data_IF_434822340397
#
_entry.id   IF_434822340397
#
_cell.length_a   1.000
_cell.length_b   1.000
_cell.length_c   1.000
_cell.angle_alpha   90.00
_cell.angle_beta   90.00
_cell.angle_gamma   90.00
#
_symmetry.space_group_name_H-M   'P 1'
#
loop_
_entity.id
_entity.type
_entity.pdbx_description
1 polymer ?
2 polymer ?
3 polymer ?
4 non-polymer ?
5 water ?
#
loop_
_entity_poly.entity_id
_entity_poly.type
_entity_poly.pdbx_seq_one_letter_code
_entity_poly.pdbx_strand_id
1 'polydeoxyribonucleotide' '(DT)(DC)(DC)(DA)(DT)(DG)(DC)(DG)(DC)(DT)(DG)(DA)(DC)' ?
2 'polydeoxyribonucleotide' '(DG)(DT)(DC)(DA)(DG)(5CM)(DG)(DC)(DA)(DA)(DT)(DG)(DG)' ?
#
# COMPACT_ATOMS: atom_id res chain seq x y z
N UNK C 1 -14.35 -6.47 16.02
CA UNK C 1 -13.67 -5.67 14.97
C UNK C 1 -12.35 -5.12 15.48
N UNK C 2 -11.31 -5.23 14.66
CA UNK C 2 -10.00 -4.68 15.02
C UNK C 2 -10.17 -3.17 15.03
N UNK C 3 -9.43 -2.47 15.89
CA UNK C 3 -9.57 -1.02 15.91
C UNK C 3 -8.99 -0.44 14.62
N UNK C 4 -9.37 0.80 14.30
CA UNK C 4 -8.88 1.45 13.09
C UNK C 4 -7.37 1.67 13.14
N UNK C 5 -6.80 1.76 14.33
CA UNK C 5 -5.36 1.98 14.49
C UNK C 5 -4.58 0.71 14.79
N UNK C 6 -5.07 -0.41 14.29
CA UNK C 6 -4.44 -1.70 14.49
C UNK C 6 -3.20 -1.86 13.59
N UNK C 7 -2.05 -2.16 14.19
CA UNK C 7 -0.83 -2.39 13.41
C UNK C 7 -0.67 -3.89 13.21
N UNK C 8 -0.27 -4.29 12.01
CA UNK C 8 -0.06 -5.70 11.78
C UNK C 8 -1.15 -6.42 11.01
N UNK C 9 -1.00 -7.74 10.80
CA UNK C 9 -1.95 -8.57 10.07
C UNK C 9 -3.35 -8.57 10.67
N UNK C 10 -4.35 -8.74 9.82
CA UNK C 10 -5.73 -8.79 10.28
C UNK C 10 -6.04 -10.27 10.50
N UNK C 11 -6.46 -10.64 11.72
CA UNK C 11 -6.78 -12.04 12.01
C UNK C 11 -7.77 -12.60 10.99
N UNK C 12 -7.48 -13.78 10.46
CA UNK C 12 -8.37 -14.39 9.50
C UNK C 12 -8.19 -13.97 8.06
N UNK C 13 -7.26 -13.05 7.79
CA UNK C 13 -7.00 -12.61 6.41
C UNK C 13 -5.55 -12.92 6.06
N UNK C 14 -5.30 -14.12 5.52
CA UNK C 14 -3.95 -14.53 5.13
C UNK C 14 -3.38 -13.85 3.90
N UNK C 15 -2.06 -13.85 3.82
CA UNK C 15 -1.35 -13.28 2.69
C UNK C 15 -1.87 -14.05 1.49
N UNK C 16 -2.20 -13.33 0.42
CA UNK C 16 -2.70 -13.98 -0.78
C UNK C 16 -4.17 -13.72 -1.05
N UNK C 17 -4.89 -13.24 -0.04
CA UNK C 17 -6.31 -12.96 -0.18
C UNK C 17 -6.55 -11.93 -1.28
N UNK C 18 -7.65 -12.10 -2.00
CA UNK C 18 -7.95 -11.21 -3.12
C UNK C 18 -9.38 -10.67 -3.11
N UNK C 19 -9.52 -9.39 -3.45
CA UNK C 19 -10.82 -8.74 -3.50
C UNK C 19 -10.87 -8.00 -4.84
N UNK C 20 -12.03 -7.93 -5.47
CA UNK C 20 -12.15 -7.25 -6.74
C UNK C 20 -12.09 -5.72 -6.62
N UNK C 21 -12.72 -5.18 -5.57
CA UNK C 21 -12.79 -3.74 -5.37
C UNK C 21 -12.14 -3.21 -4.08
N UNK C 22 -11.71 -1.96 -4.13
CA UNK C 22 -11.10 -1.31 -2.98
C UNK C 22 -12.06 -1.26 -1.79
N UNK C 23 -13.34 -1.02 -2.06
CA UNK C 23 -14.30 -0.95 -0.97
C UNK C 23 -14.36 -2.26 -0.21
N UNK C 24 -14.07 -3.37 -0.88
CA UNK C 24 -14.08 -4.67 -0.24
C UNK C 24 -12.86 -4.84 0.66
N UNK C 25 -11.72 -4.33 0.19
CA UNK C 25 -10.49 -4.41 0.96
C UNK C 25 -10.69 -3.59 2.24
N UNK C 26 -11.41 -2.48 2.11
CA UNK C 26 -11.71 -1.61 3.25
C UNK C 26 -12.53 -2.33 4.31
N UNK C 27 -13.59 -3.01 3.88
CA UNK C 27 -14.47 -3.73 4.79
C UNK C 27 -13.77 -4.90 5.48
N UNK C 28 -12.69 -5.39 4.87
CA UNK C 28 -11.94 -6.48 5.47
C UNK C 28 -11.09 -5.95 6.61
N UNK C 29 -10.81 -4.65 6.59
CA UNK C 29 -9.98 -4.05 7.61
C UNK C 29 -8.51 -3.96 7.19
N UNK C 30 -8.16 -4.63 6.10
CA UNK C 30 -6.77 -4.61 5.61
C UNK C 30 -6.31 -3.21 5.19
N UNK C 31 -7.15 -2.49 4.44
CA UNK C 31 -6.84 -1.13 4.01
C UNK C 31 -8.15 -0.32 4.09
N UNK C 32 -8.39 0.29 5.26
CA UNK C 32 -9.60 1.05 5.51
C UNK C 32 -10.01 2.12 4.50
N UNK C 33 -9.09 3.03 4.14
CA UNK C 33 -9.47 4.07 3.17
C UNK C 33 -9.86 3.43 1.84
N UNK C 34 -10.97 3.85 1.24
CA UNK C 34 -11.37 3.25 -0.03
C UNK C 34 -10.72 3.96 -1.20
N UNK C 35 -10.17 5.15 -0.96
CA UNK C 35 -9.51 5.91 -2.01
C UNK C 35 -8.01 6.10 -1.77
N UNK C 36 -7.67 6.77 -0.66
CA UNK C 36 -6.27 7.04 -0.33
C UNK C 36 -5.33 5.84 -0.39
N UNK C 37 -4.09 6.08 -0.81
CA UNK C 37 -3.13 5.01 -0.90
C UNK C 37 -2.57 4.64 0.46
N UNK C 38 -2.53 5.62 1.36
CA UNK C 38 -1.99 5.40 2.70
C UNK C 38 -3.05 5.57 3.80
N UNK C 39 -3.09 4.63 4.74
CA UNK C 39 -3.98 4.77 5.88
C UNK C 39 -3.05 5.08 7.04
N UNK C 40 -3.11 6.30 7.55
CA UNK C 40 -2.25 6.64 8.66
C UNK C 40 -2.78 7.74 9.56
N UNK C 41 -2.12 7.90 10.69
CA UNK C 41 -2.46 8.93 11.64
C UNK C 41 -1.15 9.64 11.90
N UNK C 42 -1.13 10.95 11.63
CA UNK C 42 0.07 11.78 11.76
C UNK C 42 0.85 11.70 13.06
N UNK C 43 0.21 11.23 14.13
CA UNK C 43 0.91 11.15 15.39
C UNK C 43 0.98 9.72 15.91
N UNK C 44 0.87 8.76 14.99
CA UNK C 44 0.94 7.35 15.35
C UNK C 44 1.77 6.59 14.31
N UNK C 45 1.27 6.54 13.08
CA UNK C 45 1.97 5.85 12.01
C UNK C 45 1.02 5.38 10.93
N UNK C 46 1.54 4.67 9.94
CA UNK C 46 0.72 4.14 8.84
C UNK C 46 0.46 2.65 9.09
N UNK C 47 -0.79 2.24 8.94
CA UNK C 47 -1.18 0.86 9.18
C UNK C 47 -1.16 0.05 7.88
N UNK C 48 -1.31 0.73 6.76
CA UNK C 48 -1.34 0.03 5.48
C UNK C 48 -1.21 0.98 4.30
N UNK C 49 -0.96 0.42 3.13
CA UNK C 49 -0.84 1.22 1.92
C UNK C 49 -1.15 0.33 0.71
N UNK C 50 -1.47 0.95 -0.41
CA UNK C 50 -1.79 0.22 -1.62
C UNK C 50 -0.96 0.69 -2.80
N UNK C 51 -0.42 -0.27 -3.54
CA UNK C 51 0.36 0.00 -4.74
C UNK C 51 -0.64 -0.17 -5.88
N UNK C 52 -1.08 0.94 -6.45
CA UNK C 52 -2.07 0.89 -7.52
C UNK C 52 -1.65 1.73 -8.72
N UNK C 53 -0.35 1.92 -8.88
CA UNK C 53 0.14 2.73 -9.99
C UNK C 53 -0.50 4.10 -10.10
N UNK C 54 -0.84 4.70 -8.97
CA UNK C 54 -1.45 6.03 -9.00
C UNK C 54 -0.44 7.15 -9.06
N UNK C 55 0.78 6.87 -8.64
CA UNK C 55 1.85 7.86 -8.65
C UNK C 55 3.02 7.38 -9.49
N UNK C 56 3.37 8.17 -10.49
CA UNK C 56 4.45 7.84 -11.44
C UNK C 56 5.79 7.56 -10.79
N UNK C 57 6.00 8.05 -9.57
CA UNK C 57 7.28 7.85 -8.90
C UNK C 57 7.41 6.53 -8.11
N UNK C 58 6.35 5.74 -8.05
CA UNK C 58 6.39 4.44 -7.37
C UNK C 58 7.32 3.50 -8.16
N UNK C 59 8.14 2.70 -7.47
CA UNK C 59 9.03 1.73 -8.13
C UNK C 59 8.83 0.40 -7.40
N UNK C 60 8.21 -0.57 -8.06
CA UNK C 60 7.92 -1.85 -7.42
C UNK C 60 8.83 -3.01 -7.82
N UNK C 61 9.58 -3.50 -6.85
CA UNK C 61 10.47 -4.64 -7.08
C UNK C 61 10.20 -5.84 -6.18
N UNK C 62 8.93 -6.04 -5.79
CA UNK C 62 8.59 -7.19 -4.96
C UNK C 62 8.91 -7.08 -3.48
N UNK C 63 9.98 -7.73 -3.04
CA UNK C 63 10.37 -7.67 -1.64
C UNK C 63 10.83 -6.27 -1.23
N UNK C 64 11.11 -5.44 -2.23
CA UNK C 64 11.54 -4.07 -2.03
C UNK C 64 10.73 -3.19 -2.96
N UNK C 65 10.39 -1.98 -2.51
CA UNK C 65 9.71 -1.04 -3.37
C UNK C 65 9.84 0.37 -2.83
N UNK C 66 9.84 1.35 -3.72
CA UNK C 66 9.94 2.74 -3.30
C UNK C 66 8.55 3.31 -3.50
N UNK C 67 7.93 3.70 -2.39
CA UNK C 67 6.59 4.23 -2.42
C UNK C 67 6.67 5.76 -2.43
N UNK C 68 5.66 6.39 -3.04
CA UNK C 68 5.62 7.85 -3.11
C UNK C 68 4.61 8.36 -2.08
N UNK C 69 4.89 9.48 -1.45
CA UNK C 69 3.93 10.04 -0.51
C UNK C 69 2.75 10.57 -1.29
N UNK C 70 1.68 10.99 -0.61
CA UNK C 70 0.51 11.53 -1.30
C UNK C 70 0.56 13.06 -1.34
N UNK C 71 -0.30 13.65 -2.15
CA UNK C 71 -0.34 15.10 -2.22
C UNK C 71 0.47 15.71 -3.35
N UNK C 72 0.78 17.00 -3.22
CA UNK C 72 1.52 17.70 -4.24
C UNK C 72 0.68 17.82 -5.49
N UNK C 73 -0.64 17.79 -5.30
CA UNK C 73 -1.58 17.86 -6.42
C UNK C 73 -2.67 18.91 -6.24
N UNK C 74 -3.26 19.32 -7.35
CA UNK C 74 -4.34 20.30 -7.33
C UNK C 74 -5.63 19.56 -7.70
N UNK C 75 -6.37 19.12 -6.69
CA UNK C 75 -7.61 18.39 -6.92
C UNK C 75 -8.83 19.29 -7.05
N UNK C 76 -8.62 20.57 -7.33
CA UNK C 76 -9.74 21.50 -7.49
C UNK C 76 -10.64 20.97 -8.60
N UNK C 77 -11.94 21.19 -8.46
CA UNK C 77 -12.87 20.70 -9.46
C UNK C 77 -13.45 19.38 -8.99
N UNK C 78 -13.37 19.15 -7.69
CA UNK C 78 -13.87 17.93 -7.06
C UNK C 78 -13.28 16.68 -7.70
N UNK C 79 -11.95 16.57 -7.66
CA UNK C 79 -11.24 15.43 -8.22
C UNK C 79 -10.63 14.59 -7.09
N UNK C 80 -10.11 13.42 -7.44
CA UNK C 80 -9.51 12.52 -6.46
C UNK C 80 -8.10 12.15 -6.91
N UNK C 81 -7.76 12.52 -8.14
CA UNK C 81 -6.44 12.24 -8.71
C UNK C 81 -6.04 13.30 -9.74
N UNK C 82 -4.74 13.52 -9.85
CA UNK C 82 -4.21 14.51 -10.80
C UNK C 82 -2.71 14.31 -10.89
N UNK C 83 -2.06 15.08 -11.77
CA UNK C 83 -0.62 14.98 -11.90
C UNK C 83 0.02 15.88 -10.86
N UNK C 84 1.33 15.76 -10.65
CA UNK C 84 1.99 16.60 -9.66
C UNK C 84 1.98 18.06 -10.12
N UNK C 85 1.65 18.97 -9.21
CA UNK C 85 1.59 20.39 -9.53
C UNK C 85 2.16 21.26 -8.41
N UNK C 86 2.70 20.62 -7.37
CA UNK C 86 3.31 21.34 -6.25
C UNK C 86 4.14 20.36 -5.43
N UNK C 87 5.04 20.89 -4.60
CA UNK C 87 5.88 20.03 -3.77
C UNK C 87 5.07 19.32 -2.68
N UNK C 88 5.44 18.08 -2.37
CA UNK C 88 4.76 17.32 -1.32
C UNK C 88 5.33 17.77 0.02
N UNK C 89 4.60 17.52 1.10
CA UNK C 89 5.04 17.92 2.44
C UNK C 89 4.99 16.74 3.40
N UNK C 90 5.87 16.74 4.39
CA UNK C 90 5.91 15.67 5.39
C UNK C 90 4.85 15.92 6.46
N UNK C 91 3.60 15.92 6.03
CA UNK C 91 2.46 16.14 6.92
C UNK C 91 1.45 15.04 6.65
N UNK C 92 0.43 14.97 7.50
CA UNK C 92 -0.64 13.99 7.36
C UNK C 92 -0.16 12.56 7.07
N UNK C 93 -0.62 11.97 5.98
CA UNK C 93 -0.23 10.59 5.63
C UNK C 93 1.26 10.38 5.43
N UNK C 94 1.94 11.38 4.88
CA UNK C 94 3.38 11.25 4.66
C UNK C 94 4.14 11.24 5.97
N UNK C 95 3.68 12.03 6.94
CA UNK C 95 4.34 12.06 8.24
C UNK C 95 4.06 10.73 8.92
N UNK C 96 2.85 10.21 8.71
CA UNK C 96 2.46 8.93 9.32
C UNK C 96 3.36 7.79 8.88
N UNK C 97 3.57 7.66 7.57
CA UNK C 97 4.43 6.59 7.06
C UNK C 97 5.87 6.75 7.56
N UNK C 98 6.32 8.01 7.67
CA UNK C 98 7.66 8.26 8.16
C UNK C 98 7.84 7.77 9.58
N UNK C 99 6.80 7.90 10.40
CA UNK C 99 6.87 7.46 11.79
C UNK C 99 7.10 5.95 11.95
N UNK C 100 6.71 5.16 10.95
CA UNK C 100 6.92 3.71 11.04
C UNK C 100 8.41 3.38 11.03
N UNK C 101 9.19 4.24 10.41
CA UNK C 101 10.64 4.04 10.31
C UNK C 101 11.21 4.06 11.72
N UNK C 102 11.97 3.02 12.08
CA UNK C 102 12.55 2.93 13.42
C UNK C 102 13.66 3.96 13.61
N UNK C 103 13.26 5.22 13.70
CA UNK C 103 14.17 6.33 13.88
C UNK C 103 13.37 7.60 14.15
N UNK C 104 13.97 8.59 14.84
CA UNK C 104 13.27 9.83 15.15
C UNK C 104 12.82 10.54 13.86
N UNK C 105 11.59 11.05 13.87
CA UNK C 105 11.04 11.75 12.71
C UNK C 105 12.00 12.88 12.32
N UNK C 106 12.49 12.83 11.09
CA UNK C 106 13.42 13.84 10.59
C UNK C 106 12.90 14.58 9.37
N UNK C 107 12.73 15.89 9.52
CA UNK C 107 12.22 16.75 8.46
C UNK C 107 13.01 16.65 7.15
N UNK C 108 14.22 16.10 7.20
CA UNK C 108 15.04 15.98 5.99
C UNK C 108 15.18 14.53 5.53
N UNK C 109 14.46 13.64 6.19
CA UNK C 109 14.53 12.23 5.85
C UNK C 109 15.38 11.52 6.87
N UNK C 110 15.23 10.21 6.97
CA UNK C 110 16.00 9.43 7.93
C UNK C 110 16.17 7.99 7.51
N UNK C 111 17.01 7.28 8.24
CA UNK C 111 17.31 5.89 7.99
C UNK C 111 17.09 5.12 9.29
N UNK C 112 16.50 3.93 9.21
CA UNK C 112 16.23 3.15 10.40
C UNK C 112 17.43 2.40 10.97
N UNK C 113 17.50 2.36 12.30
CA UNK C 113 18.54 1.64 13.02
C UNK C 113 17.84 0.33 13.37
N UNK C 114 18.02 -0.65 12.49
CA UNK C 114 17.38 -1.96 12.63
C UNK C 114 15.94 -1.79 12.15
N UNK C 115 15.79 -1.71 10.84
CA UNK C 115 14.49 -1.54 10.17
C UNK C 115 13.42 -2.52 10.63
N UNK C 116 13.83 -3.71 11.07
CA UNK C 116 12.85 -4.71 11.51
C UNK C 116 12.09 -4.32 12.76
N UNK C 117 12.62 -3.38 13.54
CA UNK C 117 11.96 -2.94 14.76
C UNK C 117 10.93 -1.85 14.46
N UNK C 118 10.88 -1.40 13.21
CA UNK C 118 9.93 -0.37 12.85
C UNK C 118 8.50 -0.88 12.90
N UNK C 119 7.54 0.02 12.75
CA UNK C 119 6.13 -0.37 12.77
C UNK C 119 5.74 -1.05 11.47
N UNK C 120 4.96 -2.14 11.55
CA UNK C 120 4.55 -2.88 10.35
C UNK C 120 3.49 -2.17 9.52
N UNK C 121 3.55 -2.39 8.22
CA UNK C 121 2.59 -1.83 7.29
C UNK C 121 2.03 -2.97 6.46
N UNK C 122 0.71 -3.07 6.38
CA UNK C 122 0.08 -4.12 5.55
C UNK C 122 0.11 -3.59 4.13
N UNK C 123 0.58 -4.40 3.18
CA UNK C 123 0.65 -3.95 1.79
C UNK C 123 -0.31 -4.70 0.88
N UNK C 124 -1.01 -3.93 0.06
CA UNK C 124 -1.95 -4.47 -0.91
C UNK C 124 -1.50 -4.05 -2.31
N UNK C 125 -1.51 -4.98 -3.26
CA UNK C 125 -1.14 -4.65 -4.64
C UNK C 125 -2.39 -4.71 -5.51
N UNK C 126 -2.62 -3.63 -6.25
CA UNK C 126 -3.77 -3.49 -7.13
C UNK C 126 -3.36 -3.75 -8.59
N UNK C 127 -4.29 -4.25 -9.40
CA UNK C 127 -3.98 -4.57 -10.79
C UNK C 127 -3.53 -3.36 -11.59
N UNK C 128 -4.05 -2.18 -11.25
CA UNK C 128 -3.67 -0.97 -11.97
C UNK C 128 -2.17 -0.67 -11.86
N UNK C 129 -1.49 -1.35 -10.94
CA UNK C 129 -0.07 -1.12 -10.81
C UNK C 129 0.70 -1.97 -11.81
N UNK C 130 -0.02 -2.79 -12.57
CA UNK C 130 0.60 -3.67 -13.54
C UNK C 130 1.20 -3.04 -14.78
N UNK C 131 0.93 -1.76 -15.01
CA UNK C 131 1.48 -1.09 -16.18
C UNK C 131 2.97 -0.85 -16.03
N UNK C 132 3.43 -0.78 -14.78
CA UNK C 132 4.86 -0.54 -14.52
C UNK C 132 5.41 -1.51 -13.48
N UNK C 133 4.71 -2.63 -13.27
CA UNK C 133 5.15 -3.62 -12.29
C UNK C 133 4.78 -5.04 -12.68
N UNK C 134 5.73 -5.95 -12.52
CA UNK C 134 5.50 -7.35 -12.84
C UNK C 134 5.01 -8.10 -11.61
N UNK C 135 4.74 -7.38 -10.53
CA UNK C 135 4.30 -8.01 -9.29
C UNK C 135 2.82 -7.79 -8.98
N UNK C 136 2.19 -6.91 -9.74
CA UNK C 136 0.77 -6.61 -9.53
C UNK C 136 -0.11 -7.77 -10.00
N UNK C 137 -1.25 -7.98 -9.32
CA UNK C 137 -2.14 -9.07 -9.73
C UNK C 137 -2.79 -8.68 -11.06
N UNK C 138 -3.23 -9.68 -11.83
CA UNK C 138 -3.88 -9.41 -13.10
C UNK C 138 -5.24 -8.77 -12.91
N UNK C 139 -5.88 -9.09 -11.78
CA UNK C 139 -7.21 -8.56 -11.47
C UNK C 139 -7.36 -8.18 -10.00
N UNK C 140 -8.16 -7.15 -9.75
CA UNK C 140 -8.44 -6.72 -8.39
C UNK C 140 -7.30 -6.28 -7.51
N UNK C 141 -7.44 -6.63 -6.22
CA UNK C 141 -6.49 -6.30 -5.17
C UNK C 141 -6.00 -7.57 -4.48
N UNK C 142 -4.76 -7.57 -4.03
CA UNK C 142 -4.18 -8.73 -3.38
C UNK C 142 -3.36 -8.31 -2.17
N UNK C 143 -3.59 -8.97 -1.04
CA UNK C 143 -2.85 -8.65 0.18
C UNK C 143 -1.52 -9.40 0.13
N UNK C 144 -0.42 -8.66 0.14
CA UNK C 144 0.90 -9.28 0.04
C UNK C 144 1.73 -9.42 1.31
N UNK C 145 1.16 -9.01 2.45
CA UNK C 145 1.89 -9.15 3.69
C UNK C 145 2.42 -7.88 4.33
N UNK C 146 3.23 -8.09 5.37
CA UNK C 146 3.82 -7.00 6.13
C UNK C 146 5.18 -6.53 5.61
N UNK C 147 5.32 -5.22 5.53
CA UNK C 147 6.55 -4.57 5.11
C UNK C 147 6.92 -3.55 6.19
N UNK C 148 8.17 -3.09 6.14
CA UNK C 148 8.68 -2.11 7.10
C UNK C 148 9.37 -1.00 6.33
N UNK C 149 9.38 0.21 6.89
CA UNK C 149 10.01 1.34 6.24
C UNK C 149 11.49 1.41 6.64
N UNK C 150 12.36 1.16 5.66
CA UNK C 150 13.80 1.18 5.88
C UNK C 150 14.33 2.62 5.93
N UNK C 151 13.80 3.47 5.07
CA UNK C 151 14.22 4.87 5.04
C UNK C 151 13.30 5.68 4.16
N UNK C 152 13.34 6.99 4.34
CA UNK C 152 12.51 7.89 3.56
C UNK C 152 13.31 9.16 3.32
N UNK C 153 13.00 9.83 2.22
CA UNK C 153 13.76 11.03 1.85
C UNK C 153 12.99 11.81 0.80
N UNK C 154 13.31 13.11 0.66
CA UNK C 154 12.64 13.95 -0.33
C UNK C 154 13.55 14.13 -1.56
N UNK C 155 12.93 14.22 -2.73
CA UNK C 155 13.69 14.49 -3.95
C UNK C 155 12.70 14.79 -5.05
N UNK C 156 13.15 15.47 -6.10
CA UNK C 156 12.25 15.81 -7.18
C UNK C 156 11.89 14.59 -8.02
N UNK C 157 10.59 14.42 -8.23
CA UNK C 157 10.10 13.31 -9.02
C UNK C 157 10.19 13.58 -10.51
N UNK C 158 9.70 12.63 -11.30
CA UNK C 158 9.72 12.76 -12.75
C UNK C 158 9.09 14.06 -13.22
N UNK C 159 8.16 14.58 -12.43
CA UNK C 159 7.45 15.82 -12.77
C UNK C 159 8.26 17.08 -12.49
N UNK C 160 9.33 16.93 -11.72
CA UNK C 160 10.14 18.09 -11.40
C UNK C 160 9.77 18.64 -10.03
N UNK C 161 8.64 18.19 -9.49
CA UNK C 161 8.19 18.65 -8.17
C UNK C 161 8.68 17.71 -7.08
N UNK C 162 8.99 18.29 -5.92
CA UNK C 162 9.48 17.50 -4.80
C UNK C 162 8.43 16.46 -4.37
N UNK C 163 8.89 15.25 -4.09
CA UNK C 163 8.02 14.18 -3.62
C UNK C 163 8.74 13.48 -2.48
N UNK C 164 7.96 12.93 -1.55
CA UNK C 164 8.56 12.21 -0.46
C UNK C 164 8.59 10.75 -0.90
N UNK C 165 9.71 10.08 -0.68
CA UNK C 165 9.85 8.70 -1.11
C UNK C 165 10.19 7.80 0.06
N UNK C 166 9.66 6.59 0.02
CA UNK C 166 9.87 5.63 1.09
C UNK C 166 10.32 4.27 0.59
N UNK C 167 11.35 3.72 1.23
CA UNK C 167 11.83 2.41 0.83
C UNK C 167 11.23 1.37 1.77
N UNK C 168 10.42 0.48 1.21
CA UNK C 168 9.79 -0.56 2.01
C UNK C 168 10.36 -1.94 1.69
N UNK C 169 10.58 -2.73 2.72
CA UNK C 169 11.10 -4.06 2.58
C UNK C 169 10.19 -5.04 3.31
N UNK C 170 9.93 -6.17 2.66
CA UNK C 170 9.04 -7.19 3.23
C UNK C 170 9.62 -7.87 4.46
N UNK C 171 8.77 -8.13 5.44
CA UNK C 171 9.15 -8.80 6.67
C UNK C 171 7.92 -9.61 7.07
N UNK C 172 7.70 -10.71 6.37
CA UNK C 172 6.53 -11.56 6.63
C UNK C 172 6.97 -13.01 6.54
N UNK C 173 6.46 -13.85 7.44
CA UNK C 173 6.83 -15.27 7.43
C UNK C 173 6.15 -16.06 6.31
N UNK C 174 5.02 -15.56 5.83
CA UNK C 174 4.31 -16.24 4.74
C UNK C 174 5.00 -15.86 3.42
N UNK C 175 5.04 -16.79 2.45
CA UNK C 175 5.68 -16.51 1.16
C UNK C 175 4.94 -15.50 0.29
N UNK C 176 5.70 -14.77 -0.50
CA UNK C 176 5.14 -13.76 -1.40
C UNK C 176 4.20 -14.47 -2.37
N UNK C 177 2.95 -14.00 -2.47
CA UNK C 177 1.96 -14.61 -3.36
C UNK C 177 2.33 -14.73 -4.83
N UNK C 178 3.38 -14.04 -5.26
CA UNK C 178 3.76 -14.10 -6.67
C UNK C 178 4.80 -15.16 -7.00
N UNK C 179 5.45 -15.72 -5.98
CA UNK C 179 6.44 -16.76 -6.20
C UNK C 179 5.80 -18.14 -6.30
N UNK C 180 6.60 -19.14 -6.65
CA UNK C 180 6.11 -20.50 -6.78
C UNK C 180 5.54 -20.98 -5.45
N UNK C 181 6.28 -20.75 -4.38
CA UNK C 181 5.85 -21.17 -3.05
C UNK C 181 4.56 -20.47 -2.62
N UNK C 182 4.40 -19.21 -3.01
CA UNK C 182 3.21 -18.46 -2.65
C UNK C 182 1.97 -18.89 -3.40
N UNK C 183 2.13 -19.22 -4.68
CA UNK C 183 1.00 -19.66 -5.49
C UNK C 183 0.51 -21.03 -4.98
N UNK C 184 1.43 -21.81 -4.42
CA UNK C 184 1.10 -23.10 -3.86
C UNK C 184 0.38 -22.92 -2.54
N UNK C 185 0.78 -21.88 -1.80
CA UNK C 185 0.18 -21.57 -0.52
C UNK C 185 -1.25 -21.10 -0.74
N UNK C 186 -1.45 -20.27 -1.77
CA UNK C 186 -2.78 -19.77 -2.08
C UNK C 186 -3.68 -20.91 -2.50
N UNK C 187 -3.13 -21.81 -3.30
CA UNK C 187 -3.87 -22.97 -3.76
C UNK C 187 -4.24 -23.82 -2.56
N UNK C 188 -3.26 -24.09 -1.70
CA UNK C 188 -3.44 -24.87 -0.50
C UNK C 188 -4.53 -24.29 0.42
N UNK C 189 -4.56 -22.96 0.51
CA UNK C 189 -5.55 -22.28 1.36
C UNK C 189 -6.90 -22.17 0.66
N UNK C 190 -6.94 -22.49 -0.63
CA UNK C 190 -8.18 -22.43 -1.37
C UNK C 190 -8.70 -21.02 -1.58
N UNK C 191 -7.80 -20.04 -1.58
CA UNK C 191 -8.19 -18.65 -1.76
C UNK C 191 -8.58 -18.33 -3.20
N UNK C 192 -9.69 -17.61 -3.37
CA UNK C 192 -10.15 -17.22 -4.69
C UNK C 192 -10.63 -15.79 -4.63
N UNK C 193 -10.73 -15.14 -5.79
CA UNK C 193 -11.17 -13.76 -5.86
C UNK C 193 -12.52 -13.53 -5.19
N UNK C 194 -12.58 -12.55 -4.30
CA UNK C 194 -13.81 -12.22 -3.63
C UNK C 194 -14.52 -11.12 -4.42
N UNK C 195 -15.75 -11.39 -4.86
CA UNK C 195 -16.54 -10.43 -5.63
C UNK C 195 -17.76 -10.03 -4.80
N UNK C 196 -18.29 -8.82 -5.00
CA UNK C 196 -19.47 -8.43 -4.22
C UNK C 196 -20.61 -9.40 -4.57
N UNK C 197 -21.54 -9.58 -3.64
CA UNK C 197 -22.67 -10.47 -3.87
C UNK C 197 -23.46 -9.99 -5.08
N UNK C 198 -23.67 -10.89 -6.05
CA UNK C 198 -24.42 -10.54 -7.25
C UNK C 198 -23.66 -9.77 -8.29
N UNK C 199 -22.34 -9.65 -8.13
CA UNK C 199 -21.53 -8.92 -9.10
C UNK C 199 -21.34 -9.68 -10.41
N UNK C 200 -20.91 -10.94 -10.31
CA UNK C 200 -20.70 -11.75 -11.50
C UNK C 200 -22.00 -11.87 -12.28
N UNK C 201 -23.09 -12.07 -11.56
CA UNK C 201 -24.40 -12.19 -12.18
C UNK C 201 -24.69 -10.94 -13.00
N UNK C 202 -24.52 -9.77 -12.37
CA UNK C 202 -24.75 -8.50 -13.04
C UNK C 202 -23.75 -8.29 -14.17
N UNK C 203 -22.69 -9.09 -14.17
CA UNK C 203 -21.66 -9.01 -15.19
C UNK C 203 -22.06 -9.86 -16.39
N UNK C 204 -22.48 -11.09 -16.11
CA UNK C 204 -22.89 -12.03 -17.15
C UNK C 204 -24.12 -11.49 -17.88
N UNK C 205 -25.24 -11.41 -17.16
CA UNK C 205 -26.48 -10.92 -17.73
C UNK C 205 -26.23 -9.64 -18.52
N UNK C 206 -25.25 -8.85 -18.08
CA UNK C 206 -24.91 -7.60 -18.76
C UNK C 206 -24.42 -7.91 -20.17
X LIG D 1 -2.21 9.86 17.22
X LIG D 1 -2.13 10.58 18.47
X LIG D 1 -3.53 9.09 17.14
X LIG D 1 -4.49 9.80 16.34
X LIG E 1 5.05 -12.19 9.82
X LIG E 1 5.88 -12.84 10.80
X LIG E 1 3.63 -12.72 9.92
X LIG E 1 2.73 -11.82 9.27
#
# INVERSE_FOLDING_TARGET
HMPANHFGPIPGVPVGTMWRFRVQVSESGVHRPHVAGIHGRSNDGAYSLVLAGGYEDDVDNGNYFTYTGSGGRDLSGNKRTAGQSSDQKLTNNNRALALNCHSPINEKGAEAEDWRQGKPVRVVRNMKGGKHSKYAPAEGNRYDGIYKVVKYWPERGKSGFLVWRYLLRRDDTEPEPWTREGKDRTRQLGLTMQYPEGYLEALANKEKSRKR
EDO C1 O1 C2 O2
EDO C1 O1 C2 O2
#
